data_IF_019647417915
#
_entry.id   IF_019647417915
#
_cell.length_a   1.000
_cell.length_b   1.000
_cell.length_c   1.000
_cell.angle_alpha   90.00
_cell.angle_beta   90.00
_cell.angle_gamma   90.00
#
_symmetry.space_group_name_H-M   'P 1'
#
loop_
_entity.id
_entity.type
_entity.pdbx_description
1 polymer ?
#
# COMPACT_ATOMS: atom_id res chain seq x y z
N UNK A 1 3.88 13.91 -2.19
CA UNK A 1 2.42 13.05 -1.51
C UNK A 1 2.35 11.54 -1.15
N UNK A 2 2.01 11.36 -0.21
CA UNK A 2 2.00 9.65 0.58
C UNK A 2 0.67 8.88 0.62
N UNK A 3 1.04 8.34 0.48
CA UNK A 3 0.08 6.93 0.77
C UNK A 3 -0.22 6.64 2.15
N UNK A 4 -2.07 6.19 1.99
CA UNK A 4 -2.37 6.68 3.45
C UNK A 4 -3.11 4.97 3.37
N UNK A 5 -2.84 4.40 4.18
CA UNK A 5 -3.60 2.51 4.16
C UNK A 5 -4.33 2.60 5.63
N UNK A 6 -5.57 2.59 4.92
CA UNK A 6 -6.95 2.65 6.69
C UNK A 6 -6.86 0.81 6.46
N UNK A 7 -7.52 0.59 7.92
CA UNK A 7 -7.87 -0.20 8.39
C UNK A 7 -8.59 -0.29 9.50
N UNK A 8 -9.57 -1.32 9.96
CA UNK A 8 -10.05 -1.07 10.76
C UNK A 8 -9.82 -2.26 11.58
N UNK A 9 -10.10 -2.35 13.33
CA UNK A 9 -9.41 -3.24 14.30
C UNK A 9 -10.43 -3.31 14.92
N UNK A 10 -10.61 -4.54 16.46
CA UNK A 10 -11.61 -4.09 17.17
C UNK A 10 -12.13 -2.78 18.08
N UNK A 11 -10.61 -1.63 17.97
CA UNK A 11 -10.65 -0.97 18.56
C UNK A 11 -11.27 0.71 17.74
N UNK A 12 -11.64 -0.11 16.42
CA UNK A 12 -11.77 0.95 15.47
C UNK A 12 -11.54 1.26 14.21
N UNK A 13 -11.64 2.26 13.67
CA UNK A 13 -10.37 2.53 11.87
C UNK A 13 -9.36 2.91 12.59
N UNK A 14 -8.34 2.18 11.99
CA UNK A 14 -6.65 2.84 11.82
C UNK A 14 -6.40 3.58 10.53
N UNK A 15 -5.34 4.88 10.44
CA UNK A 15 -5.46 5.48 9.47
C UNK A 15 -3.85 5.48 9.42
N UNK A 16 -2.90 5.23 8.89
CA UNK A 16 -1.90 5.61 8.49
C UNK A 16 -0.65 6.06 6.90
N UNK A 17 -0.19 6.46 7.41
CA UNK A 17 0.67 7.52 6.66
C UNK A 17 1.85 6.61 5.91
N UNK A 18 2.19 6.59 4.68
CA UNK A 18 3.67 5.83 3.85
C UNK A 18 3.82 6.52 2.76
N UNK A 19 5.55 6.84 3.14
CA UNK A 19 6.10 7.56 1.65
C UNK A 19 6.30 6.85 0.81
N UNK A 20 6.47 5.88 0.27
CA UNK A 20 6.53 4.92 -0.34
C UNK A 20 5.34 3.57 -0.73
N UNK A 21 5.40 2.97 -1.52
CA UNK A 21 4.24 1.59 -1.82
C UNK A 21 4.81 0.82 -1.60
N UNK A 22 5.92 0.41 -1.72
CA UNK A 22 6.34 -0.75 -0.91
C UNK A 22 6.69 -0.93 0.85
N UNK A 23 6.21 0.32 1.52
CA UNK A 23 5.99 0.49 3.05
C UNK A 23 4.92 0.45 3.44
N UNK A 24 3.86 1.05 2.71
CA UNK A 24 2.34 1.27 2.20
C UNK A 24 1.94 -0.60 2.08
N UNK A 25 2.47 -1.11 1.32
CA UNK A 25 1.95 -2.65 0.88
C UNK A 25 1.90 -3.74 2.29
N UNK A 26 3.64 -3.58 3.00
CA UNK A 26 4.24 -4.26 3.82
C UNK A 26 3.31 -3.96 5.22
N UNK A 27 2.73 -2.94 5.26
CA UNK A 27 2.58 -1.98 6.57
C UNK A 27 1.09 -2.66 6.70
N UNK A 28 0.06 -2.85 5.08
CA UNK A 28 -0.83 -3.42 5.07
C UNK A 28 -1.26 -4.63 4.90
N UNK A 29 -0.02 -5.57 4.90
CA UNK A 29 0.39 -7.30 5.40
C UNK A 29 -0.02 -7.12 6.70
N UNK A 30 0.48 -6.47 7.15
CA UNK A 30 1.25 -6.35 8.75
C UNK A 30 -0.24 -6.46 9.26
N UNK A 31 -1.30 -5.08 8.86
CA UNK A 31 -2.41 -5.03 9.11
C UNK A 31 -3.59 -6.39 9.32
N UNK A 32 -3.30 -6.87 8.32
CA UNK A 32 -4.45 -8.05 7.89
C UNK A 32 -3.33 -9.50 8.75
N UNK A 33 -2.70 -9.55 9.05
CA UNK A 33 -2.15 -10.68 10.06
C UNK A 33 -2.64 -10.41 10.94
N UNK A 34 -2.05 -9.05 11.47
CA UNK A 34 -2.51 -8.91 12.92
C UNK A 34 -3.90 -8.50 13.17
N UNK A 35 -4.98 -8.98 12.42
CA UNK A 35 -6.51 -9.16 12.39
C UNK A 35 -7.18 -8.23 12.15
N UNK A 36 -6.61 -7.38 11.41
CA UNK A 36 -7.47 -5.94 10.92
C UNK A 36 -8.16 -6.50 9.81
N UNK A 37 -9.09 -5.99 9.73
CA UNK A 37 -10.11 -5.87 8.26
C UNK A 37 -10.29 -4.81 7.80
N UNK A 38 -11.01 -5.03 6.18
CA UNK A 38 -11.48 -3.48 5.70
C UNK A 38 -9.82 -3.00 5.49
N UNK A 39 -8.80 -3.57 5.33
CA UNK A 39 -7.60 -2.80 4.71
C UNK A 39 -7.45 -2.25 3.75
N UNK A 40 -7.43 -1.01 2.87
CA UNK A 40 -7.18 -0.56 1.81
C UNK A 40 -5.80 0.62 2.19
N UNK A 41 -5.01 0.59 0.37
CA UNK A 41 -4.24 1.55 0.42
C UNK A 41 -4.84 2.59 -0.26
N UNK A 42 -4.89 3.93 0.38
CA UNK A 42 -5.31 4.97 -1.17
C UNK A 42 -4.05 5.72 -1.37
N UNK A 43 -3.94 5.99 -2.68
CA UNK A 43 -2.50 6.44 -3.62
C UNK A 43 -3.07 7.68 -3.68
N UNK A 44 -1.72 8.98 -3.78
CA UNK A 44 -1.57 10.33 -3.72
C UNK A 44 -2.47 10.67 -4.84
N UNK A 45 -2.75 9.93 -6.01
CA UNK A 45 -3.87 9.90 -7.14
C UNK A 45 -5.04 9.63 -6.89
N UNK A 46 -5.42 9.37 -5.71
CA UNK A 46 -6.91 9.18 -5.24
C UNK A 46 -7.21 7.25 -5.80
N UNK A 47 -6.42 6.91 -6.07
CA UNK A 47 -6.76 5.70 -6.62
C UNK A 47 -6.97 4.56 -5.00
N UNK A 48 -7.78 3.96 -4.82
CA UNK A 48 -7.74 3.00 -3.39
C UNK A 48 -7.82 1.54 -4.16
N UNK A 49 -6.72 0.84 -3.15
CA UNK A 49 -6.39 -0.80 -3.67
C UNK A 49 -6.91 -1.71 -2.64
N UNK A 50 -7.53 -2.84 -2.47
CA UNK A 50 -7.74 -3.33 -1.69
C UNK A 50 -6.28 -5.07 -1.75
N UNK A 51 -6.78 -5.49 -0.90
CA UNK A 51 -5.60 -7.26 -0.35
C UNK A 51 -5.43 -7.28 -1.40
N UNK A 52 -6.94 -8.04 -2.26
CA UNK A 52 -6.49 -8.66 -4.04
C UNK A 52 -5.77 -7.49 -5.09
N UNK A 53 -5.74 -6.09 -5.17
CA UNK A 53 -5.02 -5.76 -5.96
C UNK A 53 -4.04 -4.50 -5.58
N UNK A 54 -3.56 -5.22 -4.72
CA UNK A 54 -2.05 -5.26 -4.12
C UNK A 54 -1.11 -5.23 -4.81
N UNK A 55 -1.43 -6.79 -5.46
CA UNK A 55 0.38 -6.77 -6.49
C UNK A 55 -0.42 -6.26 -7.90
N UNK A 56 -1.72 -5.44 -8.42
CA UNK A 56 -1.67 -4.44 -9.54
C UNK A 56 -0.73 -2.92 -8.86
N UNK A 57 -1.14 -2.66 -7.74
CA UNK A 57 -0.24 -1.38 -7.39
C UNK A 57 0.73 -1.92 -7.17
N UNK A 58 1.65 -3.21 -7.01
CA UNK A 58 2.89 -3.33 -7.16
C UNK A 58 3.53 -3.22 -8.29
N UNK A 59 3.00 -4.19 -9.19
CA UNK A 59 3.28 -4.09 -10.25
C UNK A 59 2.83 -2.22 -11.32
N UNK A 60 2.04 -1.36 -10.84
CA UNK A 60 2.18 0.00 -11.41
C UNK A 60 2.89 1.00 -11.16
N UNK A 61 3.99 0.38 -9.94
CA UNK A 61 5.11 0.80 -9.04
C UNK A 61 6.04 0.49 -9.28
N UNK A 62 5.99 -0.45 -9.80
CA UNK A 62 7.49 -1.53 -10.41
C UNK A 62 7.96 -0.77 -11.99
N UNK A 63 6.93 -0.32 -12.96
CA UNK A 63 6.27 0.27 -14.02
C UNK A 63 7.35 1.29 -13.51
N UNK A 64 7.06 2.28 -12.78
CA UNK A 64 7.08 3.22 -12.46
C UNK A 64 9.03 3.73 -11.41
N UNK A 65 9.15 2.45 -10.83
CA UNK A 65 10.60 2.72 -10.14
C UNK A 65 12.01 2.66 -10.92
N UNK A 66 13.31 2.77 -10.79
CA UNK A 66 13.67 3.89 -11.61
C UNK A 66 14.13 2.25 -12.71
N UNK A 67 14.46 2.81 -13.87
CA UNK A 67 15.71 2.51 -14.75
C UNK A 67 16.26 1.96 -13.97
N UNK A 68 16.69 0.52 -13.83
CA UNK A 68 18.08 -0.33 -13.76
C UNK A 68 18.76 0.03 -15.19
N UNK A 69 18.87 1.18 -15.67
CA UNK A 69 19.83 0.95 -16.65
C UNK A 69 20.95 -0.08 -16.85
N UNK A 70 20.96 -0.86 -17.42
CA UNK A 70 21.80 -1.75 -18.19
C UNK A 70 23.31 -0.60 -18.11
N UNK A 71 23.57 -0.52 -17.22
CA UNK A 71 25.47 -0.19 -17.58
C UNK A 71 26.67 -1.24 -17.37
N UNK A 72 27.17 -1.61 -18.72
CA UNK A 72 28.15 -2.30 -19.04
C UNK A 72 28.64 -4.09 -18.31
#
# INVERSE_FOLDING_TARGET
>A
MRFLITAQDTAGKVTLNRESVPAALKKAEELISDGCWNVEIVTPDGGTYQPGEFDALRERVGAAGPDMSLTA
#
